data_IF_195539454474
#
_entry.id   IF_195539454474
#
_cell.length_a   1.000
_cell.length_b   1.000
_cell.length_c   1.000
_cell.angle_alpha   90.00
_cell.angle_beta   90.00
_cell.angle_gamma   90.00
#
_symmetry.space_group_name_H-M   'P 1'
#
loop_
_entity.id
_entity.type
_entity.pdbx_description
1 polymer ?
#
# COMPACT_ATOMS: atom_id res chain seq x y z
N UNK A 1 -29.87 -60.60 -34.51
CA UNK A 1 -30.32 -60.37 -33.05
C UNK A 1 -29.32 -60.70 -32.18
N UNK A 2 -28.36 -60.07 -31.75
CA UNK A 2 -28.18 -58.72 -30.76
C UNK A 2 -26.77 -58.04 -30.72
N UNK A 3 -26.78 -56.49 -31.14
CA UNK A 3 -25.66 -55.66 -31.33
C UNK A 3 -25.58 -54.56 -29.90
N UNK A 4 -25.00 -55.07 -29.20
CA UNK A 4 -24.32 -53.18 -28.11
C UNK A 4 -25.12 -52.30 -27.56
N UNK A 5 -24.86 -52.73 -26.20
CA UNK A 5 -25.33 -51.95 -25.24
C UNK A 5 -24.42 -50.85 -24.90
N UNK A 6 -24.60 -49.80 -24.94
CA UNK A 6 -24.21 -48.67 -23.77
C UNK A 6 -22.68 -47.88 -23.76
N UNK A 7 -21.99 -47.43 -24.83
CA UNK A 7 -21.39 -46.47 -24.67
C UNK A 7 -21.84 -44.93 -24.14
N UNK A 8 -21.39 -44.82 -22.84
CA UNK A 8 -21.87 -43.90 -22.29
C UNK A 8 -21.24 -43.88 -21.46
N UNK A 9 -20.72 -42.69 -20.58
CA UNK A 9 -19.52 -42.16 -20.29
C UNK A 9 -18.09 -41.35 -21.38
N UNK A 10 -17.64 -40.40 -21.98
CA UNK A 10 -16.38 -40.09 -21.75
C UNK A 10 -16.40 -38.50 -22.56
N UNK A 11 -17.13 -37.64 -22.43
CA UNK A 11 -17.40 -36.50 -22.34
C UNK A 11 -17.69 -35.40 -21.44
N UNK A 12 -16.71 -35.36 -20.36
CA UNK A 12 -17.07 -34.78 -19.08
C UNK A 12 -15.77 -34.72 -18.48
N UNK A 13 -15.14 -34.56 -18.97
CA UNK A 13 -13.59 -34.18 -18.58
C UNK A 13 -12.88 -33.13 -19.21
N UNK A 14 -13.33 -32.58 -20.51
CA UNK A 14 -12.54 -31.19 -21.13
C UNK A 14 -13.17 -30.13 -21.14
N UNK A 15 -14.31 -29.94 -20.14
CA UNK A 15 -14.71 -28.97 -20.14
C UNK A 15 -14.29 -28.07 -18.54
N UNK A 16 -13.51 -28.76 -17.82
CA UNK A 16 -12.92 -28.28 -16.72
C UNK A 16 -11.80 -27.97 -17.15
N UNK A 17 -11.08 -28.28 -17.70
CA UNK A 17 -9.34 -27.64 -17.69
C UNK A 17 -9.29 -26.44 -18.90
N UNK A 18 -10.45 -26.18 -19.96
CA UNK A 18 -10.57 -25.03 -20.58
C UNK A 18 -10.75 -23.70 -19.98
N UNK A 19 -11.53 -23.57 -19.23
CA UNK A 19 -11.88 -22.77 -18.17
C UNK A 19 -10.29 -21.65 -17.74
N UNK A 20 -9.60 -22.60 -16.74
CA UNK A 20 -8.21 -22.07 -16.56
C UNK A 20 -7.28 -21.45 -17.33
N UNK A 21 -7.22 -22.23 -18.66
CA UNK A 21 -6.24 -21.56 -19.31
C UNK A 21 -7.03 -20.12 -20.11
N UNK A 22 -7.96 -19.83 -20.39
CA UNK A 22 -8.60 -19.22 -20.77
C UNK A 22 -8.88 -17.84 -19.73
N UNK A 23 -8.71 -17.74 -18.90
CA UNK A 23 -9.01 -16.85 -17.60
C UNK A 23 -7.54 -15.59 -17.31
N UNK A 24 -6.27 -16.50 -17.81
CA UNK A 24 -5.21 -15.94 -17.60
C UNK A 24 -4.64 -14.87 -18.67
N UNK A 25 -5.28 -15.37 -20.04
CA UNK A 25 -4.84 -14.26 -21.36
C UNK A 25 -5.87 -13.12 -21.18
N UNK A 26 -7.48 -13.16 -20.15
CA UNK A 26 -8.33 -12.03 -20.68
C UNK A 26 -8.15 -11.00 -19.91
N UNK A 27 -7.24 -10.92 -18.81
CA UNK A 27 -6.91 -9.33 -18.00
C UNK A 27 -4.83 -9.07 -18.87
N UNK A 28 -4.34 -9.77 -18.84
CA UNK A 28 -2.43 -9.39 -19.45
C UNK A 28 -3.20 -8.70 -20.68
N UNK A 29 -3.94 -8.99 -21.62
CA UNK A 29 -3.85 -7.52 -22.90
C UNK A 29 -4.39 -7.03 -22.58
N UNK A 30 -5.73 -6.66 -21.73
CA UNK A 30 -6.00 -5.11 -21.63
C UNK A 30 -5.04 -4.46 -20.39
N UNK A 31 -4.38 -4.92 -19.82
CA UNK A 31 -3.59 -4.60 -19.03
C UNK A 31 -2.06 -3.49 -19.82
N UNK A 32 -1.47 -4.64 -20.51
CA UNK A 32 -0.51 -3.89 -21.57
C UNK A 32 -1.22 -3.22 -22.81
N UNK A 33 -3.12 -3.05 -22.87
CA UNK A 33 -3.00 -1.66 -23.71
C UNK A 33 -2.95 -0.47 -22.79
N UNK A 34 -3.68 -0.64 -21.55
CA UNK A 34 -3.77 0.65 -20.77
C UNK A 34 -2.38 0.75 -20.06
N UNK A 35 -1.22 0.34 -19.89
CA UNK A 35 -0.04 0.21 -19.93
C UNK A 35 0.98 1.48 -21.15
N UNK A 36 0.45 0.26 -22.11
CA UNK A 36 0.92 1.57 -23.33
C UNK A 36 -0.24 2.85 -23.70
N UNK A 37 -0.87 3.13 -22.75
CA UNK A 37 -1.61 4.44 -23.32
C UNK A 37 -3.13 4.23 -24.57
N UNK A 38 -3.25 2.76 -25.03
CA UNK A 38 -3.80 2.85 -26.02
C UNK A 38 -5.11 2.38 -25.30
N UNK A 39 -5.86 3.75 -24.39
CA UNK A 39 -7.16 3.56 -23.79
C UNK A 39 -8.71 2.85 -24.07
N UNK A 40 -8.52 3.79 -25.68
CA UNK A 40 -9.76 2.96 -26.22
C UNK A 40 -9.65 1.76 -26.58
N UNK A 41 -8.53 1.07 -27.00
CA UNK A 41 -8.33 -0.45 -27.36
C UNK A 41 -8.77 -1.63 -25.65
N UNK A 42 -8.03 -0.60 -25.14
CA UNK A 42 -8.51 -1.31 -23.91
C UNK A 42 -9.55 -1.32 -23.18
N UNK A 43 -10.45 -0.37 -23.50
CA UNK A 43 -12.00 -0.05 -23.29
C UNK A 43 -13.02 -0.85 -23.95
N UNK A 44 -12.50 -0.86 -25.42
CA UNK A 44 -13.17 -1.86 -26.64
C UNK A 44 -12.87 -3.46 -25.57
N UNK A 45 -11.92 -3.99 -25.60
CA UNK A 45 -11.34 -5.40 -25.24
C UNK A 45 -12.39 -5.71 -24.04
N UNK A 46 -12.56 -4.31 -22.88
CA UNK A 46 -12.89 -4.79 -22.13
C UNK A 46 -13.92 -4.78 -21.84
N UNK A 47 -14.49 -4.45 -22.60
CA UNK A 47 -16.09 -4.65 -23.08
C UNK A 47 -16.88 -5.45 -23.76
N UNK A 48 -15.77 -5.71 -24.41
CA UNK A 48 -16.39 -7.39 -25.15
C UNK A 48 -15.61 -8.23 -24.16
N UNK A 49 -15.05 -8.68 -23.17
CA UNK A 49 -14.66 -9.43 -22.32
C UNK A 49 -15.91 -9.58 -21.24
N UNK A 50 -16.60 -8.20 -20.74
CA UNK A 50 -18.00 -8.35 -19.78
C UNK A 50 -18.73 -8.71 -20.54
N UNK A 51 -18.80 -8.44 -21.99
CA UNK A 51 -19.99 -8.97 -22.32
C UNK A 51 -20.58 -10.44 -22.53
N UNK A 52 -19.87 -11.09 -22.30
CA UNK A 52 -19.51 -12.46 -22.22
C UNK A 52 -19.41 -13.29 -20.18
N UNK A 53 -18.92 -11.99 -19.56
CA UNK A 53 -18.59 -12.47 -18.13
C UNK A 53 -19.24 -11.38 -17.84
N UNK A 54 -20.44 -11.08 -17.39
CA UNK A 54 -21.23 -9.69 -17.08
C UNK A 54 -21.20 -9.63 -15.35
N UNK A 55 -20.52 -10.17 -14.72
CA UNK A 55 -19.46 -9.80 -13.42
C UNK A 55 -18.29 -9.39 -13.13
N UNK A 56 -17.51 -9.41 -13.77
CA UNK A 56 -16.48 -9.92 -13.42
C UNK A 56 -15.62 -8.76 -13.11
N UNK A 57 -15.64 -8.52 -11.68
CA UNK A 57 -15.00 -7.42 -11.53
C UNK A 57 -13.81 -7.02 -11.11
N UNK A 58 -12.81 -7.74 -11.90
CA UNK A 58 -11.69 -7.25 -11.77
C UNK A 58 -11.76 -6.53 -13.40
N UNK A 59 -12.57 -7.17 -14.00
CA UNK A 59 -12.82 -6.58 -15.13
C UNK A 59 -13.62 -5.26 -15.52
N UNK A 60 -14.37 -5.34 -14.41
CA UNK A 60 -15.46 -4.16 -14.46
C UNK A 60 -14.41 -3.13 -13.61
N UNK A 61 -13.14 -3.25 -13.04
CA UNK A 61 -12.55 -2.34 -12.04
C UNK A 61 -11.27 -1.90 -13.45
N UNK A 62 -11.22 -2.71 -14.13
CA UNK A 62 -10.39 -1.80 -15.39
C UNK A 62 -10.84 -1.13 -16.29
N UNK A 63 -12.39 -1.63 -16.56
CA UNK A 63 -13.30 -0.25 -17.09
C UNK A 63 -13.32 0.89 -16.69
N UNK A 64 -13.21 0.74 -15.37
CA UNK A 64 -13.72 2.26 -14.75
C UNK A 64 -11.95 2.98 -14.39
N UNK A 65 -11.06 2.40 -14.83
CA UNK A 65 -9.80 3.08 -14.61
C UNK A 65 -9.34 3.51 -15.97
N UNK A 66 -9.88 2.47 -17.12
CA UNK A 66 -9.25 2.85 -18.42
C UNK A 66 -10.65 4.01 -18.78
N UNK A 67 -11.80 4.31 -18.70
CA UNK A 67 -12.63 5.13 -18.16
C UNK A 67 -12.22 6.93 -17.73
N UNK A 68 -11.59 6.87 -16.35
CA UNK A 68 -11.05 7.58 -15.82
C UNK A 68 -10.10 8.56 -16.90
N UNK A 69 -8.73 7.44 -17.27
CA UNK A 69 -7.63 7.77 -18.20
C UNK A 69 -8.29 8.92 -19.35
N UNK A 70 -9.62 8.08 -20.10
CA UNK A 70 -9.89 8.50 -21.33
C UNK A 70 -11.00 9.94 -20.54
N UNK A 71 -10.99 10.72 -19.36
CA UNK A 71 -11.61 11.72 -18.97
C UNK A 71 -13.17 11.55 -19.06
N UNK A 72 -13.56 10.04 -19.24
CA UNK A 72 -15.23 9.73 -19.36
C UNK A 72 -15.14 9.52 -17.66
N UNK A 73 -15.20 10.74 -17.04
CA UNK A 73 -15.18 10.45 -15.70
C UNK A 73 -16.86 10.40 -15.25
N UNK A 74 -18.20 10.50 -16.03
CA UNK A 74 -19.20 10.08 -15.60
C UNK A 74 -19.13 9.02 -15.95
N UNK A 75 -19.14 8.46 -16.74
CA UNK A 75 -19.23 6.75 -16.89
C UNK A 75 -18.10 6.16 -16.07
N UNK A 76 -17.23 6.74 -15.79
CA UNK A 76 -16.50 6.04 -14.54
C UNK A 76 -16.50 5.89 -13.24
N UNK A 77 -17.50 6.70 -12.75
CA UNK A 77 -18.26 6.96 -11.81
C UNK A 77 -19.07 6.09 -11.67
N UNK A 78 -19.93 5.85 -12.81
CA UNK A 78 -21.42 4.72 -12.63
C UNK A 78 -20.57 3.54 -12.50
N UNK A 79 -19.55 3.24 -12.98
CA UNK A 79 -18.77 1.39 -12.79
C UNK A 79 -18.46 1.24 -11.56
N UNK A 80 -17.27 2.46 -10.76
CA UNK A 80 -16.82 2.01 -9.63
C UNK A 80 -18.28 2.18 -8.24
N UNK A 81 -19.13 3.36 -8.74
CA UNK A 81 -20.27 3.08 -7.38
C UNK A 81 -20.89 1.56 -7.63
N UNK A 82 -20.69 1.12 -8.33
CA UNK A 82 -21.74 -0.01 -8.87
C UNK A 82 -21.01 -1.47 -8.15
N UNK A 83 -19.28 -1.13 -8.52
CA UNK A 83 -18.43 -1.77 -7.79
C UNK A 83 -18.08 -1.86 -6.22
N UNK A 84 -18.69 -0.63 -5.36
CA UNK A 84 -18.40 0.03 -4.33
C UNK A 84 -19.98 -0.66 -3.16
N UNK A 85 -21.10 -0.72 -4.42
CA UNK A 85 -22.36 -1.33 -3.87
C UNK A 85 -22.44 -2.55 -3.32
N UNK A 86 -22.05 -3.50 -4.81
CA UNK A 86 -21.34 -4.88 -4.70
C UNK A 86 -20.67 -5.57 -3.67
N UNK A 87 -19.67 -4.55 -3.50
CA UNK A 87 -18.38 -4.81 -2.50
C UNK A 87 -17.71 -3.87 -1.80
N UNK A 88 -18.47 -3.69 -1.03
CA UNK A 88 -18.17 -2.54 -0.25
C UNK A 88 -17.23 -2.27 0.98
N UNK A 89 -16.45 -4.06 1.26
CA UNK A 89 -15.23 -4.26 1.88
C UNK A 89 -14.01 -3.83 1.20
N UNK A 90 -14.31 -3.36 -0.02
CA UNK A 90 -12.51 -3.25 -1.13
C UNK A 90 -12.72 -1.82 -1.29
N UNK A 91 -11.15 -1.12 -0.66
CA UNK A 91 -11.19 -0.04 -0.44
C UNK A 91 -10.64 0.91 -1.66
N UNK A 92 -10.12 -0.08 -2.59
CA UNK A 92 -9.78 0.57 -4.14
C UNK A 92 -10.71 1.07 -5.05
N UNK A 93 -11.88 0.51 -5.32
CA UNK A 93 -13.11 1.41 -5.68
C UNK A 93 -13.42 2.43 -5.48
N UNK A 94 -13.41 2.59 -3.65
CA UNK A 94 -13.71 4.10 -3.20
C UNK A 94 -12.45 4.98 -3.01
N UNK A 95 -11.25 4.40 -3.56
CA UNK A 95 -9.85 5.43 -3.91
C UNK A 95 -10.25 6.19 -5.02
N UNK A 96 -10.45 4.96 -6.31
CA UNK A 96 -10.70 5.02 -7.38
C UNK A 96 -11.80 6.47 -7.88
N UNK A 97 -13.03 5.95 -6.80
CA UNK A 97 -14.14 7.05 -7.54
C UNK A 97 -14.12 8.21 -6.64
N UNK A 98 -13.03 8.29 -5.77
CA UNK A 98 -12.56 9.78 -5.32
C UNK A 98 -12.02 10.76 -6.07
N UNK A 99 -10.77 10.12 -6.87
CA UNK A 99 -10.19 10.70 -7.97
C UNK A 99 -11.19 11.07 -9.02
N UNK A 100 -12.24 10.49 -9.23
CA UNK A 100 -13.44 10.61 -10.30
C UNK A 100 -13.53 12.01 -9.63
N UNK A 101 -14.28 11.73 -8.14
CA UNK A 101 -15.58 12.82 -8.14
C UNK A 101 -14.19 13.90 -7.58
N UNK A 102 -12.49 14.15 -7.25
CA UNK A 102 -11.79 15.72 -7.62
C UNK A 102 -12.04 15.92 -8.75
N UNK A 103 -11.16 15.13 -10.05
CA UNK A 103 -11.75 15.48 -11.05
C UNK A 103 -13.02 16.58 -11.36
N UNK A 104 -13.97 15.59 -11.58
CA UNK A 104 -15.13 16.89 -11.33
C UNK A 104 -15.59 17.96 -10.94
N UNK A 105 -14.30 18.01 -9.81
CA UNK A 105 -14.67 18.68 -8.61
C UNK A 105 -15.46 18.79 -7.63
N UNK A 106 -15.91 17.49 -7.52
CA UNK A 106 -17.19 17.09 -6.21
C UNK A 106 -16.25 16.76 -5.30
N UNK A 107 -15.45 17.62 -4.11
CA UNK A 107 -14.56 17.60 -3.89
C UNK A 107 -15.09 16.85 -1.90
N UNK A 108 -16.30 17.00 -1.51
CA UNK A 108 -16.63 16.31 -0.40
C UNK A 108 -17.40 14.89 -0.79
N UNK A 109 -18.07 14.60 -2.07
CA UNK A 109 -18.28 13.45 -2.34
C UNK A 109 -16.89 12.76 -2.12
N UNK A 110 -15.73 13.00 -2.91
CA UNK A 110 -14.47 12.57 -3.00
C UNK A 110 -13.81 12.35 -1.39
N UNK A 111 -14.04 13.35 -0.17
CA UNK A 111 -14.04 13.11 0.69
C UNK A 111 -14.37 12.17 1.22
N UNK A 112 -15.80 11.72 1.12
CA UNK A 112 -16.71 10.80 1.36
C UNK A 112 -16.14 9.36 1.37
N UNK A 113 -16.04 9.17 0.40
CA UNK A 113 -15.70 7.96 -0.66
C UNK A 113 -14.20 7.63 0.01
N UNK A 114 -13.02 8.23 0.29
CA UNK A 114 -11.65 7.99 0.56
C UNK A 114 -12.18 8.16 2.24
N UNK A 115 -13.12 8.37 3.25
CA UNK A 115 -13.58 7.75 4.43
C UNK A 115 -13.83 6.79 4.37
N UNK A 116 -14.55 5.98 3.12
CA UNK A 116 -15.26 4.26 2.87
C UNK A 116 -14.01 4.40 2.91
N UNK A 117 -13.32 4.40 2.34
CA UNK A 117 -11.81 3.24 1.76
C UNK A 117 -11.07 3.16 2.97
N UNK A 118 -11.18 4.29 4.08
CA UNK A 118 -10.24 4.20 5.52
C UNK A 118 -11.23 3.59 6.10
N UNK A 119 -12.22 3.57 6.42
CA UNK A 119 -13.21 2.95 7.46
C UNK A 119 -12.63 1.34 7.05
N UNK A 120 -13.26 0.68 5.45
CA UNK A 120 -12.60 -0.61 5.60
C UNK A 120 -11.40 -1.26 5.50
N UNK A 121 -10.61 0.22 5.23
CA UNK A 121 -9.20 -0.16 5.25
C UNK A 121 -8.05 0.57 5.88
N UNK A 122 -8.23 0.94 7.69
CA UNK A 122 -7.42 1.95 7.74
C UNK A 122 -5.97 2.36 7.50
N UNK A 123 -5.28 1.51 7.23
CA UNK A 123 -4.03 1.61 6.58
C UNK A 123 -3.69 1.89 4.92
N UNK A 124 -4.34 1.63 4.67
CA UNK A 124 -5.05 2.52 2.92
C UNK A 124 -3.62 4.16 3.06
N UNK A 125 -2.71 3.65 2.92
CA UNK A 125 -1.99 4.86 2.77
C UNK A 125 -2.44 5.88 1.50
N UNK A 126 -2.51 5.19 0.40
CA UNK A 126 -3.23 6.01 -0.98
C UNK A 126 -4.49 7.04 -0.48
N UNK A 127 -5.08 6.65 0.48
CA UNK A 127 -6.34 7.05 0.59
C UNK A 127 -6.04 8.18 1.35
N UNK A 128 -5.31 7.69 2.51
CA UNK A 128 -5.01 9.11 3.46
C UNK A 128 -4.19 10.19 2.43
N UNK A 129 -3.64 9.66 1.48
CA UNK A 129 -2.71 10.68 0.58
C UNK A 129 -3.63 11.39 0.30
N UNK A 130 -4.27 10.55 -1.16
CA UNK A 130 -5.42 11.38 -1.27
C UNK A 130 -6.45 12.21 -0.61
N UNK A 131 -6.77 11.99 0.51
CA UNK A 131 -7.58 12.25 1.40
C UNK A 131 -7.07 14.42 1.90
N UNK A 132 -5.39 13.96 1.45
CA UNK A 132 -4.79 15.05 2.36
C UNK A 132 -5.03 16.36 0.94
N UNK A 133 -4.58 15.90 -0.32
CA UNK A 133 -4.84 16.41 -1.60
C UNK A 133 -6.53 17.33 -1.69
N UNK A 134 -7.45 16.28 -1.53
CA UNK A 134 -8.34 16.54 -1.64
C UNK A 134 -8.83 17.77 -0.69
N UNK A 135 -8.63 17.60 0.87
CA UNK A 135 -8.49 18.74 1.44
C UNK A 135 -7.58 20.59 1.52
N UNK A 136 -6.62 20.01 1.06
CA UNK A 136 -5.76 21.15 0.02
C UNK A 136 -6.72 21.96 -1.08
N UNK A 137 -7.11 20.94 -2.13
CA UNK A 137 -8.25 21.49 -2.92
C UNK A 137 -9.24 22.49 -2.33
N UNK A 138 -9.48 21.71 -1.24
CA UNK A 138 -10.87 22.74 -0.37
C UNK A 138 -10.59 24.02 -0.19
N UNK A 139 -8.93 23.91 0.68
CA UNK A 139 -8.98 24.97 1.21
C UNK A 139 -8.46 25.99 0.05
N UNK A 140 -7.87 25.42 -1.32
CA UNK A 140 -7.81 26.44 -2.72
C UNK A 140 -9.37 26.72 -2.74
N UNK A 141 -10.11 26.18 -2.47
CA UNK A 141 -11.90 26.71 -2.91
C UNK A 141 -11.84 27.25 -2.50
N UNK A 142 -11.79 27.30 -1.05
CA UNK A 142 -12.45 28.38 0.25
C UNK A 142 -12.16 29.43 -0.08
N UNK A 143 -10.71 29.98 -0.21
CA UNK A 143 -9.81 31.14 -0.10
C UNK A 143 -9.79 31.61 -1.45
N UNK A 144 -10.40 30.69 -2.77
CA UNK A 144 -10.50 31.67 -3.90
C UNK A 144 -11.84 32.29 -3.51
N UNK A 145 -12.78 31.87 -3.00
CA UNK A 145 -14.65 32.48 -2.38
C UNK A 145 -14.22 33.45 -1.91
N UNK A 146 -13.25 33.53 -0.80
CA UNK A 146 -13.02 34.61 -0.08
C UNK A 146 -12.33 35.52 -0.73
N UNK A 147 -11.80 35.46 -1.59
CA UNK A 147 -11.21 36.58 -2.57
C UNK A 147 -12.25 37.16 -3.56
N UNK A 148 -13.21 36.35 -4.06
CA UNK A 148 -14.17 36.79 -4.84
C UNK A 148 -15.30 37.94 -4.29
N UNK A 149 -14.93 38.21 -2.78
CA UNK A 149 -15.71 38.45 -1.48
C UNK A 149 -14.76 39.40 -1.49
N UNK A 150 -13.76 39.60 -0.92
CA UNK A 150 -12.67 40.79 -0.76
C UNK A 150 -11.37 40.22 -1.75
N UNK A 151 -11.35 40.86 -2.51
CA UNK A 151 -9.87 40.75 -3.04
C UNK A 151 -8.82 41.57 -2.53
N UNK A 152 -8.70 42.34 -1.42
CA UNK A 152 -7.88 42.86 -0.82
C UNK A 152 -7.61 41.68 0.67
N UNK A 153 -7.82 40.82 0.90
CA UNK A 153 -7.48 39.61 1.90
C UNK A 153 -6.34 39.25 1.48
N UNK A 154 -4.83 40.00 1.62
CA UNK A 154 -3.57 39.73 1.83
C UNK A 154 -3.60 38.34 2.12
N UNK A 155 -4.22 37.90 3.72
CA UNK A 155 -3.84 36.55 4.41
C UNK A 155 -4.57 35.31 3.38
N UNK A 156 -5.48 35.45 2.46
CA UNK A 156 -6.51 34.72 1.64
C UNK A 156 -5.26 34.47 0.66
N UNK A 157 -4.83 35.66 -0.06
CA UNK A 157 -3.72 35.56 -1.07
C UNK A 157 -2.67 34.76 -1.00
N UNK A 158 -1.93 34.98 0.18
CA UNK A 158 -0.47 34.19 0.87
C UNK A 158 -0.76 32.48 1.57
N UNK A 159 -1.74 32.36 2.50
CA UNK A 159 -2.45 30.69 2.37
C UNK A 159 -2.72 30.36 0.99
N UNK A 160 -3.64 30.40 -0.11
CA UNK A 160 -4.19 30.16 -1.54
C UNK A 160 -2.22 29.89 -2.36
N UNK A 161 -1.19 30.60 -2.30
CA UNK A 161 0.05 30.39 -2.50
C UNK A 161 0.47 28.99 -2.23
N UNK A 162 0.95 28.89 -0.97
CA UNK A 162 1.18 28.08 -0.48
C UNK A 162 0.36 26.92 -0.65
N UNK A 163 -0.83 27.07 -0.66
CA UNK A 163 -2.01 25.40 -1.07
C UNK A 163 -1.55 25.25 -2.40
N UNK A 164 -1.28 25.84 -3.04
CA UNK A 164 -1.34 25.91 -4.34
C UNK A 164 0.42 25.29 -4.96
N UNK A 165 1.30 25.71 -4.22
CA UNK A 165 2.62 25.36 -4.16
C UNK A 165 2.61 23.36 -3.87
N UNK A 166 1.49 23.20 -2.43
CA UNK A 166 1.88 22.15 -2.20
C UNK A 166 0.88 21.09 -3.34
N UNK A 167 -0.49 21.66 -3.90
CA UNK A 167 -1.05 20.80 -4.64
C UNK A 167 0.24 21.03 -6.01
N UNK A 168 0.85 21.77 -6.96
CA UNK A 168 1.31 21.57 -7.80
C UNK A 168 3.01 20.80 -7.86
N UNK A 169 3.69 21.09 -6.58
CA UNK A 169 5.08 20.33 -6.45
C UNK A 169 4.45 18.58 -6.51
N UNK A 170 2.92 18.00 -6.34
CA UNK A 170 2.73 16.83 -6.47
C UNK A 170 2.79 16.69 -7.50
N UNK A 171 2.06 17.55 -8.67
CA UNK A 171 1.73 17.42 -9.98
C UNK A 171 3.07 17.51 -10.92
N UNK A 172 4.43 17.78 -10.13
CA UNK A 172 5.67 17.87 -11.54
C UNK A 172 6.72 16.50 -10.71
N UNK A 173 5.81 15.65 -10.19
CA UNK A 173 6.56 14.27 -9.75
C UNK A 173 5.50 13.43 -11.01
N UNK A 174 4.27 13.64 -10.78
CA UNK A 174 3.87 12.84 -11.89
C UNK A 174 3.92 12.65 -12.91
N UNK A 175 4.59 13.99 -13.87
CA UNK A 175 4.75 13.77 -15.36
C UNK A 175 6.09 13.00 -15.75
N UNK A 176 6.25 12.08 -14.67
CA UNK A 176 7.48 10.79 -15.38
C UNK A 176 6.12 9.74 -15.37
N UNK A 177 5.71 9.08 -15.92
CA UNK A 177 5.10 8.42 -16.63
C UNK A 177 4.77 7.11 -15.89
N UNK A 178 4.05 7.09 -14.85
CA UNK A 178 3.59 5.86 -14.20
C UNK A 178 3.49 4.85 -14.65
N UNK A 179 4.42 3.75 -14.94
CA UNK A 179 3.80 2.90 -15.69
C UNK A 179 2.22 2.29 -14.76
N UNK A 180 1.11 2.04 -15.10
CA UNK A 180 0.35 1.80 -14.22
C UNK A 180 0.52 0.02 -14.00
N UNK A 181 0.04 0.05 -12.58
CA UNK A 181 0.40 -1.46 -12.24
C UNK A 181 1.71 -2.23 -11.50
N UNK A 182 2.33 -1.91 -10.76
CA UNK A 182 2.88 -2.92 -9.81
C UNK A 182 2.03 -4.04 -9.84
N UNK A 183 2.18 -4.70 -10.01
CA UNK A 183 1.35 -6.30 -9.74
C UNK A 183 1.14 -6.22 -8.27
N UNK A 184 -0.68 -6.36 -8.68
CA UNK A 184 -1.41 -6.85 -6.57
C UNK A 184 -1.35 -8.42 -7.02
N UNK A 185 0.42 -8.71 -6.92
CA UNK A 185 0.13 -10.24 -6.58
C UNK A 185 0.49 -10.19 -5.44
N UNK A 186 -0.17 -10.36 -4.18
CA UNK A 186 -0.58 -10.12 -3.07
C UNK A 186 1.14 -10.98 -2.52
N UNK A 187 1.44 -12.29 -3.14
CA UNK A 187 2.61 -12.51 -2.59
C UNK A 187 4.12 -12.07 -3.07
N UNK A 188 4.08 -11.50 -3.99
CA UNK A 188 5.55 -10.19 -4.30
C UNK A 188 5.03 -8.81 -3.23
N UNK A 189 4.04 -8.66 -3.20
CA UNK A 189 3.86 -7.37 -2.10
C UNK A 189 4.45 -7.66 -1.13
N UNK A 190 3.95 -9.30 0.03
CA UNK A 190 4.13 -9.09 0.84
C UNK A 190 5.66 -9.37 0.78
N UNK A 191 6.20 -10.50 -0.17
CA UNK A 191 7.28 -10.59 -0.43
C UNK A 191 8.55 -9.13 -0.65
N UNK A 192 8.06 -7.95 -1.03
CA UNK A 192 9.16 -6.83 -1.40
C UNK A 192 9.13 -5.94 -0.06
N UNK A 193 7.69 -6.61 0.73
CA UNK A 193 8.01 -6.10 2.12
C UNK A 193 8.42 -6.76 2.92
N UNK A 194 8.65 -8.11 2.79
CA UNK A 194 9.68 -8.85 3.75
C UNK A 194 11.25 -8.25 2.97
N UNK A 195 11.37 -8.14 1.94
CA UNK A 195 12.64 -7.98 1.85
C UNK A 195 12.48 -6.38 2.49
N UNK A 196 12.00 -5.15 2.37
CA UNK A 196 12.47 -3.97 2.79
C UNK A 196 12.41 -4.29 4.96
N UNK A 197 11.68 -5.17 5.18
CA UNK A 197 11.87 -5.51 6.90
C UNK A 197 13.11 -5.90 7.29
N UNK A 198 13.56 -6.87 6.36
CA UNK A 198 14.37 -7.53 5.96
C UNK A 198 15.75 -6.66 6.13
N UNK A 199 16.10 -6.04 5.40
CA UNK A 199 17.13 -4.52 4.97
C UNK A 199 17.30 -4.01 6.64
N UNK A 200 15.89 -3.91 7.07
CA UNK A 200 16.14 -2.68 8.25
C UNK A 200 16.26 -3.31 9.01
N UNK A 201 15.31 -4.51 9.39
CA UNK A 201 16.36 -5.53 10.73
C UNK A 201 17.95 -5.74 10.62
N UNK A 202 18.74 -5.76 9.35
CA UNK A 202 20.15 -6.01 9.23
C UNK A 202 20.81 -4.89 9.77
N UNK A 203 20.22 -3.78 9.21
CA UNK A 203 20.47 -1.98 8.96
C UNK A 203 20.90 -1.89 10.64
N UNK A 204 19.72 -2.24 11.38
CA UNK A 204 19.39 -2.09 12.96
C UNK A 204 20.69 -2.99 13.74
N UNK A 205 20.71 -4.26 12.95
CA UNK A 205 21.78 -5.01 13.58
C UNK A 205 23.45 -4.69 13.21
N UNK A 206 23.67 -3.94 12.32
CA UNK A 206 24.97 -3.13 11.73
C UNK A 206 24.90 -2.07 12.46
N UNK A 207 23.92 -1.23 12.73
CA UNK A 207 24.07 0.29 13.97
C UNK A 207 24.61 -0.41 15.30
N UNK A 208 24.13 -1.28 15.55
CA UNK A 208 24.96 -2.40 16.68
C UNK A 208 26.47 -2.48 16.65
N UNK A 209 26.56 -3.12 15.52
CA UNK A 209 28.19 -4.00 15.38
C UNK A 209 28.82 -2.49 15.00
N UNK A 210 28.78 -1.32 14.34
CA UNK A 210 29.49 -0.27 14.27
C UNK A 210 29.39 0.67 15.44
N UNK A 211 28.42 0.04 16.46
CA UNK A 211 28.17 0.92 17.68
C UNK A 211 27.96 2.77 17.80
N UNK A 212 27.16 2.67 16.62
CA UNK A 212 26.12 4.56 16.09
C UNK A 212 24.80 3.80 17.35
N UNK A 213 24.57 4.08 18.40
CA UNK A 213 23.70 4.18 19.08
C UNK A 213 22.47 5.02 18.95
N UNK A 214 22.72 5.99 18.30
CA UNK A 214 22.01 7.25 17.62
C UNK A 214 21.02 6.50 16.44
N UNK A 215 21.71 6.05 15.58
CA UNK A 215 20.90 5.52 14.62
C UNK A 215 20.51 3.59 14.83
N UNK A 216 20.69 3.74 16.00
CA UNK A 216 20.17 2.49 16.71
C UNK A 216 18.82 2.90 16.85
N UNK A 217 19.06 3.61 17.67
CA UNK A 217 17.61 3.82 18.53
C UNK A 217 16.49 4.54 17.96
N UNK A 218 16.92 5.31 16.85
CA UNK A 218 15.81 5.30 15.85
C UNK A 218 15.02 4.30 14.75
N UNK A 219 15.38 3.58 15.18
CA UNK A 219 14.76 2.11 14.66
C UNK A 219 13.48 1.62 15.71
N UNK A 220 13.41 2.31 16.67
CA UNK A 220 12.17 2.36 18.06
C UNK A 220 11.18 3.12 17.71
N UNK A 221 10.09 2.74 17.83
CA UNK A 221 8.79 3.35 17.21
C UNK A 221 8.46 4.03 17.85
N UNK A 222 7.77 5.34 18.68
CA UNK A 222 7.28 6.03 19.37
C UNK A 222 6.48 5.24 20.57
N UNK A 223 5.82 3.92 20.05
CA UNK A 223 4.63 3.29 20.71
C UNK A 223 5.77 1.87 21.52
N UNK A 224 7.02 2.12 21.05
CA UNK A 224 8.10 0.88 21.55
C UNK A 224 7.77 0.74 23.29
N UNK A 225 7.22 -0.34 23.60
CA UNK A 225 7.26 -0.63 25.27
C UNK A 225 8.75 -1.39 25.24
N UNK A 226 9.89 -0.81 25.99
CA UNK A 226 11.05 -1.76 26.58
C UNK A 226 10.15 -3.18 27.58
N UNK A 227 11.11 -3.93 27.26
CA UNK A 227 11.14 -4.83 28.31
C UNK A 227 11.36 -4.83 29.88
N UNK A 228 11.23 -5.38 30.67
CA UNK A 228 11.03 -5.91 31.77
C UNK A 228 9.91 -4.63 33.04
N UNK A 229 9.26 -3.75 31.89
CA UNK A 229 8.40 -2.82 32.89
C UNK A 229 8.84 -1.43 32.74
N UNK A 230 10.22 -1.40 31.96
CA UNK A 230 11.78 -0.38 32.22
C UNK A 230 10.85 0.98 31.51
N UNK A 231 11.05 2.31 31.80
CA UNK A 231 10.84 3.61 31.04
C UNK A 231 11.51 3.46 29.84
N UNK A 232 10.94 3.97 28.59
CA UNK A 232 11.85 4.18 27.74
C UNK A 232 13.05 5.22 27.73
N UNK A 233 13.08 5.73 28.94
CA UNK A 233 14.28 6.83 28.87
C UNK A 233 15.74 6.16 29.45
N UNK A 234 15.16 5.35 30.64
CA UNK A 234 15.64 3.90 31.57
C UNK A 234 16.39 3.12 30.45
N UNK A 235 15.58 2.64 29.43
CA UNK A 235 16.18 1.63 28.72
C UNK A 235 17.43 2.08 27.47
N UNK A 236 16.92 3.19 26.94
CA UNK A 236 18.17 4.07 25.82
C UNK A 236 19.00 3.87 26.81
N UNK A 237 19.46 4.59 28.04
CA UNK A 237 20.15 4.68 28.68
C UNK A 237 21.30 3.77 28.91
N UNK A 238 20.36 2.71 29.46
CA UNK A 238 21.26 1.51 28.98
C UNK A 238 21.84 0.77 27.84
N UNK A 239 20.67 1.30 26.51
CA UNK A 239 21.45 0.46 25.37
C UNK A 239 22.53 1.26 25.45
N UNK A 240 22.73 2.28 25.17
CA UNK A 240 23.87 3.14 25.43
C UNK A 240 25.02 3.02 25.78
N UNK A 241 25.11 2.23 27.41
CA UNK A 241 26.40 1.55 28.19
C UNK A 241 26.72 0.55 27.82
N UNK A 242 25.63 -0.45 26.96
CA UNK A 242 26.24 -1.47 26.43
C UNK A 242 26.51 -1.12 25.25
N UNK A 243 26.35 -0.43 24.96
CA UNK A 243 26.95 -0.75 23.21
C UNK A 243 28.02 -0.12 23.07
N UNK A 244 28.07 1.27 23.88
CA UNK A 244 29.45 1.62 24.04
C UNK A 244 30.62 1.42 24.61
N UNK A 245 30.16 0.29 25.98
CA UNK A 245 31.11 -0.15 26.40
C UNK A 245 32.60 -1.15 25.95
N UNK A 246 32.14 -2.17 25.46
CA UNK A 246 33.26 -3.10 24.11
C UNK A 246 33.77 -2.74 23.70
N UNK A 247 35.06 -2.80 22.81
CA UNK A 247 35.89 -1.95 22.03
C UNK A 247 35.74 -2.31 20.71
N UNK A 248 34.77 -3.61 20.44
CA UNK A 248 34.05 -4.34 19.34
C UNK A 248 32.77 -4.66 19.58
N UNK A 249 31.67 -4.71 19.02
CA UNK A 249 30.81 -5.37 18.57
C UNK A 249 30.72 -6.27 17.29
N UNK A 250 30.14 -7.71 17.12
CA UNK A 250 29.82 -7.85 16.14
C UNK A 250 28.23 -8.84 16.61
N UNK A 251 27.17 -8.36 15.39
CA UNK A 251 26.10 -8.38 15.60
C UNK A 251 25.68 -9.24 14.59
N UNK A 252 25.12 -11.03 14.44
CA UNK A 252 25.07 -11.71 12.91
C UNK A 252 23.29 -12.21 13.95
N UNK A 253 22.44 -12.12 12.32
CA UNK A 253 21.38 -12.22 12.27
C UNK A 253 21.07 -13.61 11.47
N UNK A 254 20.66 -14.49 12.33
CA UNK A 254 20.18 -16.02 11.21
C UNK A 254 18.89 -16.50 11.31
N UNK A 255 18.48 -17.07 10.86
CA UNK A 255 16.75 -17.71 10.24
C UNK A 255 15.84 -16.94 10.75
N UNK A 256 15.91 -15.27 9.78
CA UNK A 256 15.19 -14.53 10.14
C UNK A 256 14.48 -15.12 9.43
N UNK A 257 12.52 -15.19 9.98
CA UNK A 257 11.58 -15.48 9.40
C UNK A 257 10.59 -14.22 9.61
N UNK A 258 9.52 -13.70 8.73
CA UNK A 258 9.06 -12.35 8.96
C UNK A 258 7.71 -12.84 8.00
N UNK A 259 6.68 -13.08 9.39
CA UNK A 259 5.70 -13.28 8.76
C UNK A 259 4.44 -12.12 9.41
N UNK A 260 3.54 -11.91 8.25
CA UNK A 260 2.07 -11.11 9.09
C UNK A 260 1.63 -11.48 10.09
N UNK A 261 1.57 -10.01 11.36
CA UNK A 261 0.82 -10.21 12.37
C UNK A 261 -0.57 -9.39 12.51
N UNK A 262 -0.77 -8.20 12.36
CA UNK A 262 -1.83 -7.87 11.94
C UNK A 262 -1.62 -6.84 10.84
N UNK A 263 -2.90 -6.41 10.76
CA UNK A 263 -2.92 -4.75 9.49
C UNK A 263 -1.74 -3.75 10.17
N UNK A 264 -0.79 -3.25 8.68
CA UNK A 264 0.36 -2.74 9.04
C UNK A 264 1.55 -3.13 10.18
N UNK A 265 1.71 -4.35 10.55
CA UNK A 265 2.41 -4.95 11.51
C UNK A 265 3.56 -6.20 10.92
N UNK A 266 4.41 -6.49 11.29
CA UNK A 266 5.04 -7.96 11.05
C UNK A 266 5.60 -8.30 12.22
N UNK A 267 5.64 -9.72 12.59
CA UNK A 267 6.58 -10.47 13.43
C UNK A 267 7.36 -10.58 12.75
N UNK A 268 8.79 -11.00 13.65
CA UNK A 268 9.72 -11.59 12.90
C UNK A 268 10.41 -12.24 13.79
N UNK A 269 10.57 -13.47 14.03
CA UNK A 269 11.55 -14.33 14.72
C UNK A 269 12.67 -14.73 13.72
N UNK A 270 14.21 -14.35 14.77
CA UNK A 270 15.41 -14.22 14.45
C UNK A 270 16.28 -15.19 15.66
N UNK A 271 17.24 -15.27 14.65
CA UNK A 271 18.44 -15.83 16.07
C UNK A 271 19.84 -14.46 16.09
N UNK A 272 19.62 -13.80 17.22
CA UNK A 272 20.62 -13.03 17.16
C UNK A 272 21.88 -13.80 17.87
N UNK A 273 23.48 -13.68 17.10
CA UNK A 273 24.77 -13.89 18.00
C UNK A 273 25.09 -12.72 17.56
N UNK A 274 25.62 -12.50 19.33
CA UNK A 274 26.03 -11.40 19.71
C UNK A 274 27.79 -11.33 20.30
N UNK A 275 28.63 -10.66 19.34
CA UNK A 275 30.02 -11.52 20.06
C UNK A 275 30.97 -9.65 20.38
N UNK A 276 31.57 -9.60 21.46
CA UNK A 276 32.62 -8.76 21.98
C UNK A 276 33.81 -9.18 22.56
N UNK A 277 35.02 -8.40 22.57
CA UNK A 277 35.89 -8.44 23.84
C UNK A 277 35.50 -9.11 25.15
N UNK A 278 34.27 -8.36 25.04
CA UNK A 278 33.61 -9.23 27.09
C UNK A 278 32.75 -9.70 27.14
N UNK A 279 31.98 -10.39 26.00
CA UNK A 279 30.94 -10.41 25.71
C UNK A 279 30.48 -11.28 24.79
N UNK A 280 29.74 -12.69 24.69
CA UNK A 280 28.98 -13.33 23.97
C UNK A 280 27.88 -13.93 24.37
N UNK A 281 26.98 -13.90 22.90
CA UNK A 281 25.60 -14.75 23.61
C UNK A 281 24.86 -15.05 22.02
N UNK A 282 24.03 -16.29 22.11
CA UNK A 282 22.98 -16.63 21.40
C UNK A 282 21.62 -16.27 21.56
N UNK A 283 21.08 -15.86 21.05
CA UNK A 283 19.61 -15.42 21.79
C UNK A 283 18.23 -15.65 20.41
N UNK A 284 17.42 -16.18 20.69
CA UNK A 284 16.45 -16.23 19.96
C UNK A 284 15.55 -14.96 20.23
N UNK A 285 15.04 -14.74 19.03
CA UNK A 285 14.47 -13.21 19.60
C UNK A 285 12.67 -12.87 18.40
N UNK A 286 11.46 -12.43 19.25
CA UNK A 286 10.55 -11.67 18.76
C UNK A 286 10.46 -10.72 18.17
N UNK A 287 10.45 -10.04 17.46
CA UNK A 287 10.21 -7.97 17.10
C UNK A 287 9.00 -8.10 16.07
N UNK A 288 8.63 -7.01 16.91
CA UNK A 288 7.15 -7.07 16.12
C UNK A 288 7.40 -5.57 15.99
N UNK A 289 7.51 -5.24 14.27
CA UNK A 289 7.55 -4.05 13.66
C UNK A 289 6.10 -3.29 12.90
N UNK A 290 6.00 -2.12 13.36
CA UNK A 290 4.85 -1.12 12.51
C UNK A 290 5.67 -0.34 11.26
N UNK A 291 4.71 -0.45 10.40
CA UNK A 291 4.67 0.59 9.46
C UNK A 291 4.06 1.90 10.12
N UNK A 292 4.87 2.85 9.68
CA UNK A 292 4.27 3.97 10.35
C UNK A 292 5.12 5.00 8.89
N UNK A 293 3.88 5.62 8.47
CA UNK A 293 4.37 6.38 6.79
C UNK A 293 4.96 5.67 6.20
N UNK A 294 6.51 5.77 5.68
CA UNK A 294 7.24 5.15 4.87
C UNK A 294 8.62 4.25 5.78
N UNK A 295 8.45 3.96 7.31
CA UNK A 295 9.35 3.43 8.15
C UNK A 295 8.74 2.14 8.43
N UNK A 296 9.73 1.20 9.05
CA UNK A 296 9.50 0.14 9.76
C UNK A 296 10.23 0.56 10.85
N UNK A 297 9.38 0.64 12.27
CA UNK A 297 9.91 0.82 13.27
C UNK A 297 9.54 -0.34 14.17
N UNK A 298 10.03 -0.74 15.13
CA UNK A 298 10.23 -1.84 16.25
C UNK A 298 8.81 -1.33 17.48
N UNK A 299 8.05 -1.83 17.34
CA UNK A 299 7.68 -1.47 18.51
C UNK A 299 7.42 -2.44 19.94
N UNK A 300 8.29 -3.48 19.66
CA UNK A 300 8.08 -4.56 20.62
C UNK A 300 9.54 -5.30 20.56
N UNK A 301 10.18 -5.81 21.02
CA UNK A 301 11.36 -6.69 21.45
C UNK A 301 11.24 -7.59 22.53
N UNK A 302 11.41 -8.87 22.63
CA UNK A 302 11.13 -10.10 23.10
C UNK A 302 12.38 -11.12 22.76
N UNK A 303 13.02 -11.78 23.47
CA UNK A 303 13.92 -12.93 24.06
C UNK A 303 13.17 -14.08 24.17
N UNK A 304 13.00 -15.46 23.56
CA UNK A 304 12.40 -16.34 23.60
C UNK A 304 13.22 -17.49 23.84
#
# INVERSE_FOLDING_TARGET
>A
MTLSKTIISMFLSLLVCVSNVYSKSSYDDIQLLINQGEYEKALLLTEEKLSVTKSDIKLQFMKGLTLTRLDQYHDAEEVFIQITVANPELPEPFNNLAVVYAAQGKYAEAEEALKNAINTHPSYATAHENLGDIYAKMASHAYNQALELDIRNTAAQEKLSLVKELIFSSTESEKKVIPLVKKINLEEDITLSKKAVEKIIKKWANSWTVQDVDSYLEYYGQEFTPPNRMSRNEWEQDRRRRITRPNYINVTLTDIKIKPYKKGYVEITLTQTYHSDIYSDRVKKQILMQKVSNKWLITQERVR
#
